data_IF_519710026907
#
_entry.id   IF_519710026907
#
_cell.length_a   1.000
_cell.length_b   1.000
_cell.length_c   1.000
_cell.angle_alpha   90.00
_cell.angle_beta   90.00
_cell.angle_gamma   90.00
#
_symmetry.space_group_name_H-M   'P 1'
#
loop_
_entity.id
_entity.type
_entity.pdbx_description
1 polymer ?
#
# COMPACT_ATOMS: atom_id res chain seq x y z
N UNK A 1 -14.20 -1.64 37.56
CA UNK A 1 -14.14 -0.19 36.87
C UNK A 1 -13.78 -0.21 35.53
N UNK A 2 -14.74 -0.34 34.38
CA UNK A 2 -14.07 -0.49 33.36
C UNK A 2 -13.77 1.09 32.74
N UNK A 3 -13.06 0.55 32.26
CA UNK A 3 -12.49 1.87 31.13
C UNK A 3 -11.29 1.43 29.96
N UNK A 4 -12.34 0.43 29.24
CA UNK A 4 -11.30 0.70 27.85
C UNK A 4 -11.51 1.91 27.09
N UNK A 5 -10.57 2.69 27.38
CA UNK A 5 -10.46 4.19 25.93
C UNK A 5 -10.08 3.18 24.29
N UNK A 6 -11.21 2.54 23.94
CA UNK A 6 -10.72 2.49 22.24
C UNK A 6 -10.92 4.27 22.18
N UNK A 7 -9.71 4.21 21.51
CA UNK A 7 -9.17 5.35 20.27
C UNK A 7 -9.73 5.20 19.54
N UNK A 8 -11.14 5.05 18.67
CA UNK A 8 -11.80 5.19 17.36
C UNK A 8 -10.66 6.21 16.20
N UNK A 9 -10.27 5.04 15.67
CA UNK A 9 -9.10 5.60 15.13
C UNK A 9 -9.12 6.16 13.42
N UNK A 10 -9.25 7.43 13.31
CA UNK A 10 -9.49 8.52 12.67
C UNK A 10 -8.58 8.03 11.30
N UNK A 11 -9.46 7.45 10.70
CA UNK A 11 -9.26 7.17 9.01
C UNK A 11 -8.79 8.15 8.54
N UNK A 12 -7.65 8.94 8.58
CA UNK A 12 -7.41 10.13 7.58
C UNK A 12 -7.03 9.57 6.54
N UNK A 13 -7.95 10.16 5.62
CA UNK A 13 -8.10 10.35 4.43
C UNK A 13 -7.22 10.88 3.25
N UNK A 14 -5.80 10.57 3.23
CA UNK A 14 -4.88 11.48 2.27
C UNK A 14 -5.08 10.78 0.88
N UNK A 15 -5.47 12.19 0.14
CA UNK A 15 -6.15 11.93 -1.12
C UNK A 15 -4.74 13.43 -1.86
N UNK A 16 -4.09 12.05 -3.06
CA UNK A 16 -2.65 12.85 -3.82
C UNK A 16 -3.43 12.89 -5.19
N UNK A 17 -3.44 14.50 -5.69
CA UNK A 17 -3.76 14.48 -7.05
C UNK A 17 -2.67 14.64 -7.91
N UNK A 18 -2.83 13.92 -8.82
CA UNK A 18 -1.60 13.72 -10.01
C UNK A 18 -1.75 14.44 -11.09
N UNK A 19 -1.07 14.83 -11.44
CA UNK A 19 -1.44 15.89 -13.05
C UNK A 19 -0.98 15.14 -14.40
N UNK A 20 -1.49 14.88 -15.05
CA UNK A 20 -0.97 14.43 -16.33
C UNK A 20 -1.19 14.85 -17.77
N UNK A 21 -0.56 16.26 -18.23
CA UNK A 21 -0.91 17.04 -19.25
C UNK A 21 -1.55 16.39 -20.45
N UNK A 22 0.11 15.44 -20.80
CA UNK A 22 -0.25 14.69 -22.14
C UNK A 22 -1.37 14.15 -22.33
N UNK A 23 -2.13 13.51 -21.41
CA UNK A 23 -3.46 12.71 -21.63
C UNK A 23 -4.77 13.60 -21.71
N UNK A 24 -4.70 15.00 -21.50
CA UNK A 24 -5.79 15.65 -21.60
C UNK A 24 -6.42 15.59 -22.82
N UNK A 25 -7.74 15.76 -23.01
CA UNK A 25 -8.39 15.45 -23.87
C UNK A 25 -8.66 13.84 -25.28
N UNK A 26 -7.63 13.15 -24.50
CA UNK A 26 -7.79 11.48 -25.06
C UNK A 26 -9.50 11.17 -25.05
N UNK A 27 -9.24 10.12 -25.73
CA UNK A 27 -10.33 8.98 -26.01
C UNK A 27 -9.62 8.35 -25.18
N UNK A 28 -10.82 7.28 -24.01
CA UNK A 28 -10.05 6.27 -23.28
C UNK A 28 -10.58 5.29 -23.98
N UNK A 29 -9.68 4.24 -24.90
CA UNK A 29 -10.24 2.83 -25.32
C UNK A 29 -10.43 1.94 -24.65
N UNK A 30 -9.78 1.77 -23.45
CA UNK A 30 -9.89 0.46 -22.31
C UNK A 30 -9.28 0.86 -20.96
N UNK A 31 -9.41 0.38 -20.16
CA UNK A 31 -9.09 -0.34 -19.69
C UNK A 31 -8.31 -1.39 -18.66
N UNK A 32 -7.08 -1.54 -18.34
CA UNK A 32 -6.61 -2.95 -17.90
C UNK A 32 -6.21 -3.26 -16.65
N UNK A 33 -6.33 -4.27 -16.13
CA UNK A 33 -5.85 -4.46 -14.87
C UNK A 33 -4.84 -6.01 -14.50
N UNK A 34 -3.81 -5.79 -14.36
CA UNK A 34 -3.13 -6.34 -14.57
C UNK A 34 -2.85 -7.00 -12.40
N UNK A 35 -2.68 -7.87 -12.34
CA UNK A 35 -2.95 -8.65 -10.94
C UNK A 35 -2.49 -10.44 -10.94
N UNK A 36 -1.07 -10.34 -11.79
CA UNK A 36 -0.24 -11.49 -11.70
C UNK A 36 0.29 -11.70 -10.40
N UNK A 37 1.36 -12.60 -10.21
CA UNK A 37 1.87 -12.79 -8.98
C UNK A 37 3.05 -11.68 -8.94
N UNK A 38 3.64 -10.83 -9.54
CA UNK A 38 4.88 -10.69 -9.55
C UNK A 38 4.38 -9.01 -10.14
N UNK A 39 3.31 -8.54 -10.76
CA UNK A 39 3.00 -7.27 -10.98
C UNK A 39 1.73 -7.14 -11.22
N UNK A 40 0.97 -6.17 -10.72
CA UNK A 40 -0.09 -5.40 -10.21
C UNK A 40 0.14 -4.31 -10.98
N UNK A 41 -0.95 -3.56 -11.85
CA UNK A 41 -0.58 -2.44 -12.61
C UNK A 41 -2.50 -2.20 -12.72
N UNK A 42 -2.85 -0.82 -13.18
CA UNK A 42 -3.72 -0.29 -13.87
C UNK A 42 -3.38 0.27 -15.07
N UNK A 43 -3.67 0.18 -16.25
CA UNK A 43 -3.59 1.37 -17.73
C UNK A 43 -4.53 1.45 -18.07
N UNK A 44 -4.40 2.62 -18.65
CA UNK A 44 -5.46 3.26 -19.12
C UNK A 44 -5.11 3.22 -20.59
N UNK A 45 -5.71 2.78 -21.30
CA UNK A 45 -5.71 2.91 -23.03
C UNK A 45 -5.85 4.01 -23.36
N UNK A 46 -5.52 4.66 -24.68
CA UNK A 46 -6.39 5.66 -25.17
C UNK A 46 -6.48 5.34 -26.59
N UNK A 47 -7.50 6.10 -27.62
CA UNK A 47 -8.11 5.68 -28.79
C UNK A 47 -6.44 5.53 -29.69
N UNK A 48 -5.47 7.04 -29.72
CA UNK A 48 -4.74 7.12 -30.20
C UNK A 48 -3.08 6.57 -30.13
N UNK A 49 -3.01 5.23 -29.32
CA UNK A 49 -2.75 4.26 -29.47
C UNK A 49 -1.52 4.63 -28.10
N UNK A 50 -1.49 5.23 -27.23
CA UNK A 50 -0.95 6.09 -26.52
C UNK A 50 -1.82 4.95 -24.98
N UNK A 51 -0.83 5.24 -23.45
CA UNK A 51 -1.27 4.70 -22.41
C UNK A 51 -0.53 5.33 -21.11
N UNK A 52 -1.76 5.50 -20.23
CA UNK A 52 -0.80 5.86 -18.91
C UNK A 52 -1.54 4.77 -18.16
N UNK A 53 -0.14 4.65 -17.40
CA UNK A 53 -0.24 3.37 -16.48
C UNK A 53 0.33 3.26 -15.26
N UNK A 54 -0.53 3.03 -14.06
CA UNK A 54 -0.04 2.83 -12.83
C UNK A 54 0.63 1.52 -12.33
N UNK A 55 2.25 1.36 -12.13
CA UNK A 55 2.47 -0.05 -11.32
C UNK A 55 2.04 0.05 -10.18
N UNK A 56 1.45 -0.80 -9.61
CA UNK A 56 1.15 -0.93 -8.27
C UNK A 56 2.28 -2.18 -6.89
N UNK A 57 3.10 -1.39 -6.16
CA UNK A 57 3.66 -2.05 -5.61
C UNK A 57 3.19 -2.70 -4.49
N UNK A 58 3.37 -3.98 -3.89
CA UNK A 58 2.84 -4.52 -2.43
C UNK A 58 3.97 -4.46 -1.77
N UNK A 59 3.94 -4.00 -0.38
CA UNK A 59 4.94 -3.84 0.14
C UNK A 59 5.06 -4.70 1.48
N UNK A 60 5.69 -5.53 2.10
CA UNK A 60 5.28 -6.11 3.73
C UNK A 60 6.27 -5.22 4.61
N UNK A 61 5.43 -5.23 5.96
CA UNK A 61 6.31 -4.30 7.01
C UNK A 61 6.66 -5.19 7.89
N UNK A 62 7.15 -5.77 8.74
CA UNK A 62 7.12 -6.50 9.84
C UNK A 62 7.62 -5.73 11.10
N UNK A 63 7.79 -6.03 12.32
CA UNK A 63 8.17 -4.83 13.52
C UNK A 63 8.06 -6.25 14.71
N UNK A 64 9.35 -7.10 14.43
CA UNK A 64 9.39 -7.88 15.09
C UNK A 64 10.28 -7.89 16.83
N UNK A 65 9.18 -8.15 17.63
CA UNK A 65 9.71 -8.58 18.79
C UNK A 65 9.86 -9.74 19.16
N UNK A 66 10.90 -9.63 20.39
CA UNK A 66 10.90 -10.85 21.14
C UNK A 66 9.93 -11.11 22.39
N UNK A 67 9.15 -11.92 22.91
CA UNK A 67 8.71 -11.88 24.20
C UNK A 67 8.35 -13.18 24.73
N UNK A 68 8.47 -12.87 26.19
CA UNK A 68 8.32 -13.98 27.26
C UNK A 68 6.61 -14.31 27.23
N UNK A 69 6.38 -15.60 27.39
CA UNK A 69 5.25 -16.15 27.38
C UNK A 69 4.69 -16.60 28.55
N UNK A 70 5.89 -17.12 29.32
CA UNK A 70 6.12 -18.33 30.81
C UNK A 70 4.89 -17.66 31.78
N UNK A 71 3.95 -16.80 31.95
CA UNK A 71 3.14 -15.95 32.47
C UNK A 71 1.72 -16.29 31.94
N UNK A 72 1.94 -16.83 30.95
CA UNK A 72 0.41 -16.66 30.13
C UNK A 72 0.35 -15.30 29.12
N UNK A 73 0.78 -14.41 29.89
CA UNK A 73 0.73 -12.81 29.08
C UNK A 73 1.30 -12.82 28.53
N UNK A 74 2.04 -11.65 27.11
CA UNK A 74 2.75 -11.13 26.61
C UNK A 74 3.74 -10.47 27.47
N UNK A 75 4.77 -10.66 27.53
CA UNK A 75 5.76 -9.99 28.04
C UNK A 75 6.79 -9.10 26.82
N UNK A 76 7.20 -8.14 26.05
CA UNK A 76 7.69 -7.72 25.22
C UNK A 76 9.01 -7.51 26.06
N UNK A 77 10.18 -8.19 25.78
CA UNK A 77 11.49 -8.12 26.39
C UNK A 77 12.24 -7.25 25.40
N UNK A 78 12.02 -7.15 23.92
CA UNK A 78 13.56 -6.85 23.02
C UNK A 78 12.61 -6.17 21.47
N UNK A 79 12.44 -5.27 21.48
CA UNK A 79 11.93 -4.64 19.91
C UNK A 79 12.94 -4.34 18.56
N UNK A 80 12.61 -4.70 17.95
CA UNK A 80 13.98 -5.04 16.71
C UNK A 80 13.61 -4.31 15.88
N UNK A 81 14.43 -3.91 14.89
CA UNK A 81 14.50 -2.92 13.69
C UNK A 81 13.55 -3.36 12.85
N UNK A 82 12.51 -2.53 12.32
CA UNK A 82 11.55 -2.70 11.54
C UNK A 82 12.27 -3.11 10.11
N UNK A 83 11.52 -4.44 9.46
CA UNK A 83 12.23 -4.60 8.36
C UNK A 83 10.75 -4.80 7.23
N UNK A 84 11.59 -4.01 6.00
CA UNK A 84 10.41 -3.33 4.90
C UNK A 84 10.66 -4.11 3.82
N UNK A 85 9.91 -4.64 2.91
CA UNK A 85 10.35 -4.92 1.64
C UNK A 85 10.54 -4.23 1.10
N UNK A 86 11.86 -4.53 0.25
CA UNK A 86 12.25 -3.31 -1.10
C UNK A 86 11.26 -3.34 -1.72
N UNK A 87 10.70 -1.91 -1.91
CA UNK A 87 9.74 -1.47 -2.78
C UNK A 87 10.66 -1.24 -3.96
N UNK A 88 10.31 -1.93 -5.29
CA UNK A 88 11.73 -1.36 -6.67
C UNK A 88 11.04 0.18 -7.05
N UNK A 89 11.42 1.08 -6.27
CA UNK A 89 11.27 2.10 -7.48
C UNK A 89 11.63 2.13 -8.57
N UNK A 90 11.18 2.00 -9.42
CA UNK A 90 10.89 1.84 -10.68
C UNK A 90 11.49 3.66 -11.34
#
# INVERSE_FOLDING_TARGET
MAGLNGKDSEHHHTSEVLDFPEVRGKLVDNVEIFSDSEYYAIAIRFQDKTALAFTLETAVFTFPVLSDWTSGDEEILQKYKAVRSRIQRM
#
